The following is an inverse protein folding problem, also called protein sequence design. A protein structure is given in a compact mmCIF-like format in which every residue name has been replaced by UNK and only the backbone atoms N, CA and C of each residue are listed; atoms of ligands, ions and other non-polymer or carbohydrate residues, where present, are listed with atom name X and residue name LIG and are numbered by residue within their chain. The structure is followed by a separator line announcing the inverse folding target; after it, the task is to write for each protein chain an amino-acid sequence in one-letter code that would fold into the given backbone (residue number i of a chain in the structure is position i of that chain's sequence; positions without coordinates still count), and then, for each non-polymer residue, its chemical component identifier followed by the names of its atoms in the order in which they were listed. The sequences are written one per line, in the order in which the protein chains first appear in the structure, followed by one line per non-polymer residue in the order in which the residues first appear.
data_IF_561795341890
#
_entry.id   IF_561795341890
#
_cell.length_a   1.000
_cell.length_b   1.000
_cell.length_c   1.000
_cell.angle_alpha   90.00
_cell.angle_beta   90.00
_cell.angle_gamma   90.00
#
_symmetry.space_group_name_H-M   'P 1'
#
loop_
_entity.id
_entity.type
_entity.pdbx_description
1 polymer ?
#
# COMPACT_ATOMS: atom_id res chain seq x y z
N UNK A 1 30.29 9.71 -3.10
CA UNK A 1 31.47 9.52 -2.40
C UNK A 1 30.60 8.02 -2.01
N UNK A 2 31.30 6.90 -2.10
CA UNK A 2 30.54 5.10 -2.03
C UNK A 2 31.11 4.87 -0.67
N UNK A 3 30.34 4.93 0.53
CA UNK A 3 31.00 4.58 1.51
C UNK A 3 31.26 3.27 1.39
N UNK A 4 32.40 2.24 1.96
CA UNK A 4 32.78 1.06 1.65
C UNK A 4 31.63 0.09 2.02
N UNK A 5 31.16 -1.16 1.49
CA UNK A 5 30.30 -1.49 1.15
C UNK A 5 29.88 -2.14 2.78
N UNK A 6 31.10 -2.85 3.22
CA UNK A 6 31.13 -3.20 4.46
C UNK A 6 30.27 -1.82 6.04
N UNK A 7 30.28 -0.35 5.91
CA UNK A 7 30.28 0.15 6.64
C UNK A 7 28.64 0.41 6.22
N UNK A 8 28.13 0.75 5.08
CA UNK A 8 26.66 0.66 4.49
C UNK A 8 26.04 -0.90 5.23
N UNK A 9 26.58 -1.74 5.45
CA UNK A 9 25.95 -3.03 5.80
C UNK A 9 25.66 -2.92 7.09
N UNK A 10 26.65 -2.18 7.91
CA UNK A 10 26.69 -2.17 9.50
C UNK A 10 25.48 -1.28 9.44
N UNK A 11 25.29 0.19 8.98
CA UNK A 11 24.29 0.95 9.45
C UNK A 11 23.04 0.34 9.23
N UNK A 12 22.78 -1.05 8.21
CA UNK A 12 21.50 -1.41 7.72
C UNK A 12 20.79 -2.56 8.71
N UNK A 13 22.07 -2.79 9.24
CA UNK A 13 21.86 -4.25 9.55
C UNK A 13 20.93 -4.03 11.29
N UNK A 14 21.20 -3.13 11.92
CA UNK A 14 20.56 -3.25 13.23
C UNK A 14 19.00 -2.61 13.17
N UNK A 15 18.13 -1.93 11.82
CA UNK A 15 17.11 -1.70 11.85
C UNK A 15 16.63 -2.96 10.72
N UNK A 16 17.22 -3.83 10.62
CA UNK A 16 17.06 -5.11 9.61
C UNK A 16 16.61 -5.71 10.27
N UNK A 17 17.22 -6.37 10.99
CA UNK A 17 17.66 -7.25 12.34
C UNK A 17 16.60 -7.06 13.12
N UNK A 18 15.79 -5.73 13.19
CA UNK A 18 14.37 -5.00 14.13
C UNK A 18 13.41 -5.80 13.23
N UNK A 19 13.83 -5.24 11.99
CA UNK A 19 12.05 -5.50 11.25
C UNK A 19 11.94 -7.08 10.78
N UNK A 20 13.09 -7.78 10.64
CA UNK A 20 12.73 -9.47 10.56
C UNK A 20 12.79 -10.10 11.82
N UNK A 21 13.01 -9.47 12.73
CA UNK A 21 12.51 -9.91 14.44
C UNK A 21 10.69 -9.72 14.28
N UNK A 22 10.41 -8.59 14.36
CA UNK A 22 8.97 -8.19 13.63
C UNK A 22 8.31 -9.39 13.38
N UNK A 23 8.93 -9.71 11.79
CA UNK A 23 8.46 -10.32 11.10
C UNK A 23 8.07 -11.76 11.62
N UNK A 24 9.27 -12.20 11.97
CA UNK A 24 9.31 -14.02 12.42
C UNK A 24 8.24 -13.54 13.54
N UNK A 25 8.67 -12.66 14.84
CA UNK A 25 6.94 -12.78 15.94
C UNK A 25 5.65 -12.89 15.73
N UNK A 26 5.62 -11.90 14.69
CA UNK A 26 4.28 -11.78 13.95
C UNK A 26 3.96 -13.05 13.03
N UNK A 27 4.60 -13.95 12.62
CA UNK A 27 4.19 -15.29 11.94
C UNK A 27 3.72 -16.45 12.96
N UNK A 28 5.03 -16.12 14.08
CA UNK A 28 4.69 -17.09 15.32
C UNK A 28 3.21 -16.68 16.17
N UNK A 29 3.06 -15.18 16.22
CA UNK A 29 1.40 -14.79 17.16
C UNK A 29 0.66 -15.68 15.99
N UNK A 30 0.60 -14.99 14.68
CA UNK A 30 -0.23 -15.80 13.67
C UNK A 30 -0.79 -17.16 14.00
N UNK A 31 -0.05 -18.15 13.63
CA UNK A 31 0.05 -19.26 14.25
C UNK A 31 -0.57 -20.16 15.08
N UNK A 32 0.03 -19.27 16.11
CA UNK A 32 0.07 -19.74 18.00
C UNK A 32 -1.91 -19.18 17.98
N UNK A 33 -2.56 -17.87 17.77
CA UNK A 33 -3.65 -17.26 17.93
C UNK A 33 -4.77 -17.36 16.51
N UNK A 34 -4.18 -17.98 15.43
CA UNK A 34 -5.39 -18.11 14.30
C UNK A 34 -6.08 -16.55 14.13
N UNK A 35 -4.61 -15.57 13.99
CA UNK A 35 -4.81 -14.51 13.59
C UNK A 35 -4.07 -13.55 12.38
N UNK A 36 -4.29 -12.82 10.91
CA UNK A 36 -3.28 -12.61 10.10
C UNK A 36 -1.95 -11.65 10.70
N UNK A 37 -1.01 -12.52 10.50
CA UNK A 37 0.17 -12.35 10.48
C UNK A 37 0.11 -10.32 10.29
N UNK A 38 -0.19 -9.78 9.89
CA UNK A 38 -0.22 -8.34 8.99
C UNK A 38 -0.91 -7.43 10.61
N UNK A 39 -1.89 -8.02 10.95
CA UNK A 39 -2.32 -7.43 12.52
C UNK A 39 -1.57 -7.63 13.19
N UNK A 40 -0.50 -8.65 13.96
CA UNK A 40 0.77 -8.72 14.42
C UNK A 40 1.91 -7.95 14.38
N UNK A 41 1.87 -7.68 12.97
CA UNK A 41 3.35 -7.16 12.70
C UNK A 41 2.82 -5.72 12.69
N UNK A 42 1.56 -4.90 12.61
CA UNK A 42 1.34 -3.67 12.62
C UNK A 42 0.96 -3.43 14.43
N UNK A 43 0.60 -4.43 15.05
CA UNK A 43 0.71 -4.39 16.24
C UNK A 43 1.87 -3.71 16.96
N UNK A 44 2.79 -4.97 16.82
CA UNK A 44 4.37 -4.70 17.32
C UNK A 44 5.40 -3.59 16.45
N UNK A 45 5.14 -3.57 15.40
CA UNK A 45 5.75 -2.37 14.32
C UNK A 45 5.31 -1.04 15.47
N UNK A 46 4.01 -0.73 15.40
CA UNK A 46 3.45 0.30 16.56
C UNK A 46 4.05 0.64 17.38
N UNK A 47 4.20 -0.49 18.83
CA UNK A 47 4.98 -0.57 20.01
C UNK A 47 6.67 -0.49 19.66
N UNK A 48 7.08 -0.68 18.52
CA UNK A 48 8.76 -0.46 18.09
C UNK A 48 8.83 0.97 17.95
N UNK A 49 7.61 2.00 17.21
CA UNK A 49 7.87 3.06 16.31
C UNK A 49 8.86 4.26 17.06
N UNK A 50 9.32 3.77 18.37
CA UNK A 50 10.35 4.60 18.86
C UNK A 50 11.79 4.27 18.12
N UNK A 51 11.92 3.14 17.83
CA UNK A 51 13.47 3.07 17.68
C UNK A 51 13.52 3.86 16.18
N UNK A 52 12.24 4.05 15.66
CA UNK A 52 12.61 4.76 13.92
C UNK A 52 13.33 5.90 13.87
N UNK A 53 13.44 6.91 15.27
CA UNK A 53 14.40 7.79 15.64
C UNK A 53 15.60 7.27 15.93
N UNK A 54 15.90 6.47 16.67
CA UNK A 54 17.58 5.85 16.68
C UNK A 54 18.24 5.44 15.53
N UNK A 55 19.36 6.12 15.67
CA UNK A 55 20.30 6.19 14.76
C UNK A 55 20.70 5.22 13.71
N UNK A 56 20.58 4.02 14.98
CA UNK A 56 21.32 2.39 14.26
C UNK A 56 20.42 2.03 14.12
N UNK A 57 18.95 2.12 13.87
CA UNK A 57 17.78 1.24 13.13
C UNK A 57 17.33 2.28 12.49
N UNK A 58 17.44 3.24 12.44
CA UNK A 58 16.16 4.33 11.06
C UNK A 58 16.66 4.04 9.61
N UNK A 59 18.19 3.79 9.02
CA UNK A 59 18.59 3.68 7.65
C UNK A 59 18.11 1.61 7.41
N UNK A 60 18.00 1.08 8.47
CA UNK A 60 17.64 -0.79 8.38
C UNK A 60 16.28 -0.52 8.14
N UNK A 61 15.00 0.22 8.66
CA UNK A 61 13.89 0.35 8.54
C UNK A 61 13.64 0.85 7.55
N UNK A 62 14.12 2.01 6.76
CA UNK A 62 13.99 2.72 5.62
C UNK A 62 14.36 1.56 3.92
N UNK A 63 15.51 0.62 4.41
CA UNK A 63 16.13 0.07 3.41
C UNK A 63 14.88 -1.18 3.35
N UNK A 64 14.34 -1.61 4.57
CA UNK A 64 13.16 -2.95 4.58
C UNK A 64 12.17 -2.47 3.93
N UNK A 65 11.58 -1.03 4.38
CA UNK A 65 10.44 -0.58 3.74
C UNK A 65 10.43 0.05 2.14
N UNK A 66 11.50 0.12 1.66
CA UNK A 66 11.66 0.59 0.55
C UNK A 66 12.29 -0.35 -0.46
N UNK A 67 13.61 -1.07 0.13
CA UNK A 67 14.04 -1.74 -1.31
C UNK A 67 13.64 -3.14 -1.06
N UNK A 68 13.22 -3.84 0.05
CA UNK A 68 13.17 -5.40 0.29
C UNK A 68 11.51 -5.34 0.22
N UNK A 69 10.60 -4.30 0.05
CA UNK A 69 9.12 -4.33 0.33
C UNK A 69 9.07 -4.28 -1.43
N UNK A 70 9.93 -3.36 -2.35
CA UNK A 70 9.41 -3.53 -3.56
C UNK A 70 10.13 -4.72 -3.92
N UNK A 71 11.18 -5.57 -3.51
CA UNK A 71 11.95 -6.90 -4.17
C UNK A 71 10.47 -8.18 -3.96
N UNK A 72 9.78 -8.06 -2.56
CA UNK A 72 8.74 -8.78 -2.16
C UNK A 72 7.93 -8.71 -2.94
N UNK A 73 7.30 -7.56 -3.26
CA UNK A 73 5.96 -6.84 -4.62
C UNK A 73 6.60 -7.55 -5.69
N UNK A 74 7.82 -7.46 -6.39
CA UNK A 74 8.00 -8.11 -7.57
C UNK A 74 8.00 -9.32 -7.77
N UNK A 75 8.53 -10.09 -6.31
CA UNK A 75 8.60 -11.69 -6.45
C UNK A 75 6.96 -12.31 -6.68
N UNK A 76 6.10 -11.14 -5.49
CA UNK A 76 4.58 -11.94 -5.81
C UNK A 76 4.25 -11.68 -7.49
N UNK A 77 4.64 -10.53 -7.94
CA UNK A 77 4.21 -10.30 -9.31
C UNK A 77 4.94 -11.53 -10.46
N UNK A 78 5.96 -12.27 -9.69
CA UNK A 78 6.23 -13.35 -10.54
C UNK A 78 5.03 -14.57 -10.23
N UNK A 79 4.71 -14.62 -9.27
CA UNK A 79 4.15 -15.71 -8.78
C UNK A 79 2.04 -15.54 -9.84
N UNK A 80 2.12 -14.84 -10.41
CA UNK A 80 0.94 -14.23 -10.96
C UNK A 80 1.24 -14.60 -12.42
N UNK A 81 0.15 -15.82 -12.76
CA UNK A 81 0.86 -16.36 -14.15
C UNK A 81 -0.92 -15.57 -15.05
N UNK A 82 -0.42 -16.07 -16.26
CA UNK A 82 -1.69 -15.41 -17.28
C UNK A 82 -3.04 -15.99 -17.34
N UNK A 83 -3.02 -17.26 -16.46
CA UNK A 83 -3.83 -18.05 -16.63
C UNK A 83 -4.83 -17.17 -15.19
N UNK A 84 -4.36 -16.75 -14.38
CA UNK A 84 -4.74 -15.89 -13.16
C UNK A 84 -5.76 -14.47 -13.99
N UNK A 85 -5.00 -13.76 -14.35
CA UNK A 85 -5.03 -13.22 -15.05
C UNK A 85 -6.34 -13.08 -15.72
N UNK A 86 -6.52 -13.92 -16.62
CA UNK A 86 -7.75 -14.89 -17.94
C UNK A 86 -8.66 -15.41 -16.64
N UNK A 87 -8.65 -15.80 -15.44
CA UNK A 87 -9.96 -16.70 -14.55
C UNK A 87 -10.12 -15.66 -14.42
N UNK A 88 -9.73 -13.91 -14.12
CA UNK A 88 -10.66 -12.87 -13.41
C UNK A 88 -11.59 -12.10 -14.89
N UNK A 89 -11.24 -12.74 -15.72
CA UNK A 89 -12.10 -12.06 -17.25
C UNK A 89 -12.23 -10.36 -17.59
N UNK A 90 -12.45 -10.30 -18.42
CA UNK A 90 -12.33 -8.64 -19.23
C UNK A 90 -13.39 -7.99 -18.02
N UNK A 91 -14.74 -8.56 -17.57
CA UNK A 91 -15.21 -7.48 -17.17
C UNK A 91 -15.09 -6.65 -16.10
N UNK A 92 -14.41 -7.46 -15.16
CA UNK A 92 -13.84 -6.50 -14.16
C UNK A 92 -12.48 -5.66 -14.56
N UNK A 93 -11.63 -5.89 -15.44
CA UNK A 93 -10.93 -5.32 -15.58
C UNK A 93 -11.34 -3.94 -16.68
N UNK A 94 -12.44 -3.97 -17.36
CA UNK A 94 -13.01 -2.83 -17.89
C UNK A 94 -13.87 -2.03 -16.76
N UNK A 95 -14.48 -2.60 -15.81
CA UNK A 95 -15.02 -2.12 -14.31
C UNK A 95 -13.86 -1.97 -13.34
N UNK A 96 -12.65 -1.78 -13.06
CA UNK A 96 -11.43 -1.66 -12.75
C UNK A 96 -11.27 -0.28 -13.32
N UNK A 97 -10.92 0.02 -14.95
CA UNK A 97 -10.47 1.19 -15.38
C UNK A 97 -11.24 2.49 -15.07
N UNK A 98 -12.73 1.93 -15.21
CA UNK A 98 -14.10 2.79 -14.67
C UNK A 98 -13.72 3.37 -13.63
N UNK A 99 -13.76 2.15 -12.52
CA UNK A 99 -13.61 2.92 -11.01
C UNK A 99 -12.32 4.01 -11.22
N UNK A 100 -11.24 3.52 -11.65
CA UNK A 100 -9.92 4.92 -11.91
C UNK A 100 -10.23 6.06 -12.18
N UNK A 101 -11.14 5.97 -13.40
CA UNK A 101 -11.56 7.14 -14.14
C UNK A 101 -12.36 7.85 -13.13
N UNK A 102 -13.63 7.40 -12.73
CA UNK A 102 -14.17 8.19 -11.84
C UNK A 102 -13.77 8.96 -10.71
N UNK A 103 -13.21 7.88 -10.06
CA UNK A 103 -11.94 8.36 -8.64
C UNK A 103 -11.34 9.22 -8.88
N UNK A 104 -10.74 9.34 -10.27
CA UNK A 104 -10.00 10.87 -10.59
C UNK A 104 -11.07 11.90 -10.68
N UNK A 105 -12.06 11.95 -11.57
CA UNK A 105 -12.99 12.41 -12.08
C UNK A 105 -13.94 13.43 -10.53
N UNK A 106 -14.05 12.28 -9.89
CA UNK A 106 -14.37 12.91 -8.79
C UNK A 106 -13.99 13.55 -8.07
N UNK A 107 -12.66 13.09 -7.43
CA UNK A 107 -11.60 14.00 -6.77
C UNK A 107 -11.11 15.27 -7.45
N UNK A 108 -11.10 15.74 -8.42
CA UNK A 108 -10.68 17.04 -9.42
C UNK A 108 -12.30 17.88 -9.18
N UNK A 109 -13.59 17.24 -9.33
CA UNK A 109 -14.79 17.77 -8.94
C UNK A 109 -15.07 18.27 -7.43
N UNK A 110 -14.60 16.96 -6.77
CA UNK A 110 -14.45 17.81 -5.45
C UNK A 110 -13.89 18.72 -4.81
N UNK A 111 -12.61 18.84 -5.55
CA UNK A 111 -12.07 19.39 -5.09
C UNK A 111 -12.69 21.40 -6.02
N UNK A 112 -12.59 21.05 -6.85
CA UNK A 112 -13.22 22.64 -7.43
C UNK A 112 -14.55 22.84 -6.71
N UNK A 113 -15.24 22.07 -6.13
CA UNK A 113 -17.12 22.37 -5.51
C UNK A 113 -15.78 23.07 -3.99
N UNK A 114 -15.00 22.26 -3.77
CA UNK A 114 -14.32 23.39 -2.56
C UNK A 114 -13.58 24.21 -2.47
N UNK A 115 -13.41 24.65 -4.49
CA UNK A 115 -12.84 25.94 -3.96
C UNK A 115 -11.29 26.18 -4.07
N UNK A 116 -10.86 24.55 -4.19
CA UNK A 116 -9.72 24.38 -4.21
C UNK A 116 -8.92 24.73 -5.46
N UNK A 117 -7.52 24.89 -5.73
CA UNK A 117 -6.90 24.71 -7.00
C UNK A 117 -7.39 23.34 -7.82
N UNK A 118 -7.42 23.40 -8.99
CA UNK A 118 -7.36 22.09 -10.21
C UNK A 118 -6.02 21.37 -9.80
N UNK A 119 -5.01 22.09 -9.66
CA UNK A 119 -3.32 21.23 -9.50
C UNK A 119 -4.18 20.44 -7.90
N UNK A 120 -4.61 20.85 -7.07
CA UNK A 120 -4.63 20.01 -5.91
C UNK A 120 -5.59 19.11 -6.21
N UNK A 121 -6.76 18.98 -7.19
CA UNK A 121 -7.61 18.06 -7.17
C UNK A 121 -6.94 17.27 -8.31
N UNK A 122 -6.19 17.43 -9.11
CA UNK A 122 -5.42 16.22 -9.56
C UNK A 122 -4.39 15.29 -8.68
N UNK A 123 -3.85 15.78 -8.02
CA UNK A 123 -2.94 15.54 -6.81
C UNK A 123 -3.73 14.70 -5.90
N UNK A 124 -5.06 15.28 -5.49
CA UNK A 124 -5.64 14.39 -4.47
C UNK A 124 -6.18 13.19 -5.45
N UNK A 125 -7.40 13.05 -6.63
CA UNK A 125 -7.94 12.67 -6.98
C UNK A 125 -6.78 11.42 -8.01
N UNK A 126 -5.96 11.42 -9.18
CA UNK A 126 -4.92 10.67 -9.15
C UNK A 126 -4.60 10.26 -7.96
N UNK A 127 -3.51 10.60 -6.71
CA UNK A 127 -3.23 9.63 -6.13
C UNK A 127 -4.16 8.52 -5.11
N UNK A 128 -5.11 8.90 -4.85
CA UNK A 128 -6.39 7.85 -4.63
C UNK A 128 -6.49 6.99 -5.64
N UNK A 129 -6.74 7.66 -7.33
CA UNK A 129 -6.97 6.49 -8.07
C UNK A 129 -5.84 5.69 -8.54
N UNK A 130 -4.87 5.88 -8.41
CA UNK A 130 -3.89 5.12 -8.96
C UNK A 130 -3.02 4.85 -7.22
N UNK A 131 -1.62 5.06 -6.82
CA UNK A 131 -1.46 4.20 -5.44
C UNK A 131 -1.06 4.85 -4.25
N UNK A 132 -1.49 5.69 -4.24
CA UNK A 132 -1.86 6.65 -2.78
C UNK A 132 -0.73 7.43 -3.14
N UNK A 133 0.56 7.38 -1.71
CA UNK A 133 1.38 8.27 -1.59
C UNK A 133 2.57 8.41 -2.67
N UNK A 134 2.82 7.13 -3.38
CA UNK A 134 3.85 7.26 -4.62
C UNK A 134 3.44 7.79 -6.09
N UNK A 135 2.05 7.50 -6.02
CA UNK A 135 1.44 8.77 -7.21
C UNK A 135 1.25 10.18 -6.93
N UNK A 136 1.14 10.38 -5.27
CA UNK A 136 0.93 11.72 -4.86
C UNK A 136 2.13 12.46 -5.31
N UNK A 137 3.66 12.17 -5.10
CA UNK A 137 4.80 12.06 -5.51
C UNK A 137 5.07 12.25 -6.86
N UNK A 138 4.70 11.60 -7.90
CA UNK A 138 5.22 11.12 -8.84
C UNK A 138 4.22 12.64 -9.93
N UNK A 139 2.54 12.73 -9.08
CA UNK A 139 2.11 13.99 -10.48
C UNK A 139 2.40 15.08 -9.43
N UNK A 140 3.08 14.97 -8.22
CA UNK A 140 3.34 16.50 -7.59
C UNK A 140 4.62 16.85 -8.33
N UNK A 141 5.83 15.78 -9.27
CA UNK A 141 6.88 16.26 -9.67
C UNK A 141 6.88 17.11 -10.88
N UNK A 142 5.21 16.79 -11.85
CA UNK A 142 5.16 16.93 -13.10
C UNK A 142 4.00 18.25 -12.78
N UNK A 143 3.33 18.57 -11.97
CA UNK A 143 2.73 19.91 -11.78
C UNK A 143 3.48 21.31 -11.25
N UNK A 144 2.58 22.50 -12.23
CA UNK A 144 3.36 23.67 -12.13
C UNK A 144 3.66 23.85 -10.15
N UNK A 145 4.72 24.54 -10.32
CA UNK A 145 5.67 25.51 -9.06
C UNK A 145 4.28 26.04 -7.91
N UNK A 146 4.38 25.84 -6.78
CA UNK A 146 3.39 26.65 -6.07
C UNK A 146 3.70 26.96 -4.92
N UNK A 147 3.78 27.97 -4.04
CA UNK A 147 3.83 28.40 -2.62
C UNK A 147 3.53 27.37 -1.64
N UNK A 148 2.50 26.35 -1.95
CA UNK A 148 1.70 25.60 -1.22
C UNK A 148 1.86 24.42 -1.46
N UNK A 149 2.76 24.15 -2.62
CA UNK A 149 3.20 22.99 -3.22
C UNK A 149 3.25 21.67 -2.18
N UNK A 150 4.62 22.11 -1.10
CA UNK A 150 4.71 20.98 -0.32
C UNK A 150 3.58 20.64 0.62
N UNK A 151 3.04 21.60 0.88
CA UNK A 151 1.94 21.35 1.96
C UNK A 151 0.60 20.71 1.62
N UNK A 152 0.45 20.78 0.03
CA UNK A 152 -0.47 20.04 -0.23
C UNK A 152 -0.46 18.72 -0.11
N UNK A 153 1.02 18.49 -0.96
CA UNK A 153 1.41 16.92 -0.96
C UNK A 153 1.45 15.70 0.07
N UNK A 154 1.98 16.90 0.98
CA UNK A 154 2.02 16.12 2.64
C UNK A 154 0.68 16.25 3.15
N UNK A 155 -0.28 16.58 2.70
CA UNK A 155 -1.56 16.26 3.16
C UNK A 155 -2.34 15.39 2.72
N UNK A 156 -2.11 15.32 0.98
CA UNK A 156 -2.19 14.22 0.24
C UNK A 156 -1.81 12.66 0.73
N UNK A 157 -0.57 12.41 1.34
CA UNK A 157 -0.02 11.86 1.43
C UNK A 157 -0.10 11.03 2.78
N UNK A 158 -0.41 12.13 3.85
CA UNK A 158 -0.87 11.78 5.10
C UNK A 158 -2.61 11.07 4.75
N UNK A 159 -3.10 11.42 4.55
CA UNK A 159 -4.35 11.37 3.97
C UNK A 159 -4.41 10.06 3.26
N UNK A 160 -4.39 10.06 2.54
CA UNK A 160 -4.15 8.52 1.45
C UNK A 160 -3.51 7.44 2.73
N UNK A 161 -2.72 7.68 3.11
CA UNK A 161 -1.93 6.42 3.77
C UNK A 161 -2.79 6.29 5.20
N UNK A 162 -3.67 7.33 6.11
CA UNK A 162 -4.34 7.21 7.23
C UNK A 162 -5.64 6.05 6.90
N UNK A 163 -6.28 6.90 5.42
CA UNK A 163 -6.99 5.99 4.88
C UNK A 163 -7.32 4.59 4.31
N UNK A 164 -5.96 4.43 3.93
CA UNK A 164 -5.56 3.34 3.68
C UNK A 164 -5.17 1.88 4.44
N UNK A 165 -4.68 2.81 5.88
CA UNK A 165 -4.10 1.79 6.85
C UNK A 165 -6.01 1.67 7.64
N UNK A 166 -6.76 2.06 7.61
CA UNK A 166 -8.23 2.53 8.19
C UNK A 166 -8.45 1.12 7.31
N UNK A 167 -8.81 1.34 5.82
CA UNK A 167 -9.13 0.38 4.92
C UNK A 167 -8.74 -0.76 5.27
N UNK A 168 -6.98 -0.90 4.82
CA UNK A 168 -6.53 -2.33 5.68
C UNK A 168 -7.01 -3.36 6.58
N UNK A 169 -7.69 -2.46 8.11
CA UNK A 169 -7.77 -3.57 9.18
C UNK A 169 -9.77 -3.84 8.65
N UNK A 170 -10.04 -2.40 8.38
CA UNK A 170 -11.85 -2.28 8.05
C UNK A 170 -12.20 -3.43 7.28
N UNK A 171 -11.90 -3.60 6.17
CA UNK A 171 -11.97 -4.12 5.01
C UNK A 171 -12.42 -5.66 4.96
N UNK A 172 -11.01 -6.67 5.57
CA UNK A 172 -11.46 -8.10 5.42
C UNK A 172 -12.60 -8.42 6.87
N UNK A 173 -12.61 -7.23 7.64
CA UNK A 173 -13.64 -7.27 8.89
C UNK A 173 -15.36 -7.48 8.10
N UNK A 174 -15.09 -6.24 7.87
CA UNK A 174 -16.17 -5.85 6.88
C UNK A 174 -16.59 -6.82 6.05
N UNK A 175 -16.15 -7.01 4.87
CA UNK A 175 -15.98 -8.17 3.83
C UNK A 175 -16.80 -9.70 4.19
N UNK A 176 -16.06 -10.14 5.04
CA UNK A 176 -16.46 -11.33 6.07
C UNK A 176 -18.04 -11.34 6.50
N UNK A 177 -18.15 -10.10 7.21
CA UNK A 177 -19.26 -9.85 7.50
C UNK A 177 -20.08 -9.74 6.96
N UNK A 178 -20.25 -9.13 5.78
CA UNK A 178 -20.88 -9.11 4.48
C UNK A 178 -21.35 -10.58 4.03
N UNK A 179 -20.28 -11.82 4.18
CA UNK A 179 -20.89 -12.88 3.55
C UNK A 179 -20.09 -13.19 2.25
N UNK A 180 -19.50 -12.07 2.08
CA UNK A 180 -18.53 -12.23 0.89
C UNK A 180 -17.58 -13.40 0.18
N UNK A 181 -17.68 -13.53 -1.07
CA UNK A 181 -16.93 -14.87 -1.60
C UNK A 181 -15.29 -14.10 -1.30
N UNK A 182 -14.49 -15.00 -1.57
CA UNK A 182 -13.09 -14.31 -1.15
C UNK A 182 -12.73 -14.13 -2.98
N UNK A 183 -12.86 -14.24 -3.70
CA UNK A 183 -13.22 -13.37 -4.89
C UNK A 183 -13.56 -12.07 -5.03
N UNK A 184 -14.89 -11.74 -4.79
CA UNK A 184 -15.21 -10.35 -4.33
C UNK A 184 -14.47 -9.51 -3.53
N UNK A 185 -14.19 -10.22 -2.45
CA UNK A 185 -13.39 -9.38 -1.12
C UNK A 185 -11.54 -9.16 -1.67
N UNK A 186 -11.50 -9.99 -2.43
CA UNK A 186 -9.82 -9.99 -3.46
C UNK A 186 -9.95 -8.88 -4.10
N UNK A 187 -10.73 -8.66 -5.40
CA UNK A 187 -11.19 -7.65 -6.22
C UNK A 187 -11.22 -6.49 -5.52
N UNK A 188 -12.11 -6.35 -4.38
CA UNK A 188 -12.63 -5.00 -3.94
C UNK A 188 -11.42 -4.48 -3.07
N UNK A 189 -10.66 -5.30 -2.36
CA UNK A 189 -9.63 -5.09 -1.79
C UNK A 189 -8.21 -4.20 -2.73
N UNK A 190 -8.15 -5.26 -3.98
CA UNK A 190 -7.50 -4.27 -4.71
C UNK A 190 -7.78 -3.08 -5.59
N UNK A 191 -8.98 -3.26 -5.90
CA UNK A 191 -9.46 -1.89 -6.66
C UNK A 191 -9.61 -0.54 -5.54
N UNK A 192 -9.71 -1.11 -4.16
CA UNK A 192 -10.12 0.28 -3.34
C UNK A 192 -8.60 0.52 -2.35
N UNK A 193 -8.31 -0.23 -2.06
CA UNK A 193 -6.95 0.00 -0.85
C UNK A 193 -6.19 0.07 -1.93
N UNK A 194 -5.44 1.57 -1.42
CA UNK A 194 -4.48 2.35 -1.85
C UNK A 194 -2.81 1.76 -2.17
N UNK A 195 -2.35 1.86 -1.16
CA UNK A 195 -1.13 1.09 -0.88
C UNK A 195 -0.65 -0.20 -1.20
N UNK A 196 0.06 -0.74 -2.03
CA UNK A 196 -0.25 -2.75 -2.35
C UNK A 196 0.70 -3.09 -1.19
N UNK A 197 1.22 -2.93 -0.09
CA UNK A 197 1.53 -3.79 1.44
C UNK A 197 0.49 -3.80 1.87
N UNK A 198 -0.38 -2.50 2.02
CA UNK A 198 -1.65 -2.71 2.89
C UNK A 198 -2.43 -3.94 2.03
N UNK A 199 -2.69 -3.74 0.53
CA UNK A 199 -3.57 -4.89 -0.33
C UNK A 199 -3.27 -6.15 -0.01
N UNK A 200 -2.19 -6.53 -0.33
CA UNK A 200 -1.62 -7.67 0.23
C UNK A 200 -1.55 -8.07 1.21
N UNK A 201 -1.48 -7.47 2.58
CA UNK A 201 -1.65 -7.23 3.86
C UNK A 201 -2.71 -7.77 4.41
N UNK A 202 -3.98 -7.07 3.81
CA UNK A 202 -5.35 -6.89 3.77
C UNK A 202 -6.20 -8.31 2.81
N UNK A 203 -5.77 -8.71 1.66
CA UNK A 203 -6.14 -9.58 1.16
C UNK A 203 -5.99 -10.89 1.71
N UNK A 204 -4.58 -10.80 2.10
CA UNK A 204 -4.07 -12.58 2.72
C UNK A 204 -4.75 -12.84 3.51
N UNK A 205 -5.41 -11.52 4.61
CA UNK A 205 -5.70 -11.74 6.10
C UNK A 205 -6.77 -12.44 5.81
N UNK A 206 -7.68 -12.88 4.44
CA UNK A 206 -9.05 -13.51 4.50
C UNK A 206 -8.53 -14.72 4.15
N UNK A 207 -7.54 -14.68 2.77
CA UNK A 207 -7.73 -16.16 2.55
C UNK A 207 -6.18 -16.00 1.40
N UNK A 208 -5.76 -17.05 0.92
CA UNK A 208 -4.27 -17.35 -0.31
C UNK A 208 -5.07 -16.40 -1.65
N UNK A 209 -5.78 -17.20 -1.75
CA UNK A 209 -6.86 -16.93 -2.88
C UNK A 209 -7.43 -15.36 -2.76
N UNK A 210 -8.06 -14.78 -2.34
CA UNK A 210 -8.31 -13.10 -2.17
C UNK A 210 -6.78 -12.60 -2.20
N UNK A 211 -5.97 -12.86 -1.58
CA UNK A 211 -4.76 -12.68 -1.56
C UNK A 211 -3.98 -12.02 -2.68
N UNK A 212 -3.96 -13.30 -3.60
CA UNK A 212 -3.69 -13.39 -4.98
C UNK A 212 -4.48 -12.15 -5.87
N UNK A 213 -5.98 -12.22 -5.67
CA UNK A 213 -6.71 -11.70 -6.38
C UNK A 213 -6.15 -10.44 -6.12
N UNK A 214 -6.32 -9.79 -4.93
CA UNK A 214 -6.22 -8.43 -4.75
C UNK A 214 -4.86 -8.15 -5.00
N UNK A 215 -3.73 -8.92 -5.11
CA UNK A 215 -2.76 -8.43 -5.32
C UNK A 215 -2.60 -8.13 -7.19
N UNK A 216 -3.24 -9.05 -7.91
CA UNK A 216 -3.36 -8.81 -9.69
C UNK A 216 -4.02 -7.51 -9.59
N UNK A 217 -5.10 -7.71 -8.86
CA UNK A 217 -6.08 -6.41 -9.20
C UNK A 217 -5.28 -4.60 -9.21
N UNK A 218 -4.76 -5.07 -7.86
CA UNK A 218 -3.80 -3.82 -7.61
C UNK A 218 -2.34 -3.37 -8.51
N UNK A 219 -2.02 -4.87 -9.18
CA UNK A 219 -1.21 -4.60 -10.26
C UNK A 219 -1.56 -3.58 -11.51
N UNK A 220 -2.70 -4.53 -11.92
CA UNK A 220 -3.28 -3.96 -13.05
C UNK A 220 -3.77 -2.25 -13.16
N UNK A 221 -4.53 -2.07 -11.80
CA UNK A 221 -4.68 -0.41 -11.42
C UNK A 221 -3.17 0.33 -11.38
N UNK A 222 -2.20 0.11 -11.04
CA UNK A 222 -1.05 0.83 -11.12
C UNK A 222 -0.31 0.61 -12.38
N UNK A 223 -0.57 0.12 -13.35
CA UNK A 223 0.04 -0.21 -14.88
C UNK A 223 -1.25 0.92 -15.74
#
# INVERSE_FOLDING_TARGET
MLLPFKEKLKEVSGGFALVALIAISSNFLSNQYNAPVILFALLIGIAFNFLNNEKNCKAGIEFASGTILRMGVALLGLKLTLSDIQSIGYLPVIALIILVILTFGFGTLLSYIFGRRLAFGLLAGGSVAICGASAALAIASVLPFNKNRAKDVLFVVIGVTILSTISMIIYPILFKSLGMNEIESGYLIGATIHDIAQVVGAGYSISEESGIIATLIKMIRVT
#
